data_IF_005507203057
#
_entry.id   IF_005507203057
#
_cell.length_a   1.000
_cell.length_b   1.000
_cell.length_c   1.000
_cell.angle_alpha   90.00
_cell.angle_beta   90.00
_cell.angle_gamma   90.00
#
_symmetry.space_group_name_H-M   'P 1'
#
loop_
_entity.id
_entity.type
_entity.pdbx_description
1 polymer ?
#
# COMPACT_ATOMS: atom_id res chain seq x y z
N UNK A 1 28.51 -43.09 -9.66
CA UNK A 1 28.10 -42.51 -8.90
C UNK A 1 28.40 -40.78 -9.45
N UNK A 2 29.27 -40.54 -10.43
CA UNK A 2 29.49 -39.26 -10.57
C UNK A 2 28.56 -38.63 -11.41
N UNK A 3 27.93 -39.31 -12.52
CA UNK A 3 26.73 -38.75 -13.35
C UNK A 3 25.62 -38.57 -12.60
N UNK A 4 25.46 -39.26 -11.65
CA UNK A 4 23.99 -39.12 -11.19
C UNK A 4 24.27 -38.14 -10.07
N UNK A 5 25.23 -37.28 -9.09
CA UNK A 5 25.27 -36.20 -8.41
C UNK A 5 25.09 -34.87 -9.59
N UNK A 6 25.71 -35.41 -10.61
CA UNK A 6 25.52 -34.08 -11.63
C UNK A 6 24.28 -33.86 -12.32
N UNK A 7 23.69 -35.04 -12.15
CA UNK A 7 22.17 -34.95 -12.69
C UNK A 7 21.27 -34.11 -11.81
N UNK A 8 21.29 -34.23 -10.62
CA UNK A 8 20.52 -33.87 -9.39
C UNK A 8 20.57 -32.76 -9.04
N UNK A 9 22.12 -31.94 -9.05
CA UNK A 9 22.59 -30.57 -9.41
C UNK A 9 22.05 -29.81 -9.98
N UNK A 10 21.69 -30.51 -11.52
CA UNK A 10 21.25 -29.68 -12.69
C UNK A 10 20.03 -29.63 -12.53
N UNK A 11 18.90 -30.41 -11.51
CA UNK A 11 17.64 -30.78 -11.88
C UNK A 11 17.08 -29.42 -10.78
N UNK A 12 18.04 -29.24 -9.36
CA UNK A 12 17.80 -28.54 -8.18
C UNK A 12 18.27 -27.01 -8.84
N UNK A 13 19.04 -26.65 -9.86
CA UNK A 13 18.79 -25.22 -10.28
C UNK A 13 17.45 -24.67 -11.09
N UNK A 14 16.51 -25.89 -11.33
CA UNK A 14 15.63 -25.01 -11.91
C UNK A 14 14.35 -25.08 -10.72
N UNK A 15 14.54 -24.76 -9.62
CA UNK A 15 13.53 -24.36 -9.02
C UNK A 15 13.89 -23.19 -8.39
N UNK A 16 14.38 -22.09 -8.60
CA UNK A 16 14.27 -20.51 -8.35
C UNK A 16 12.98 -20.35 -8.71
N UNK A 17 12.32 -19.87 -7.03
CA UNK A 17 11.00 -19.55 -7.22
C UNK A 17 10.99 -18.31 -8.06
N UNK A 18 10.38 -18.04 -9.44
CA UNK A 18 10.13 -16.33 -9.47
C UNK A 18 9.87 -15.62 -8.35
N UNK A 19 11.12 -14.36 -7.95
CA UNK A 19 10.35 -13.39 -7.48
C UNK A 19 9.30 -12.72 -8.01
N UNK A 20 8.41 -13.18 -7.38
CA UNK A 20 7.12 -12.63 -8.03
C UNK A 20 7.29 -10.84 -7.59
N UNK A 21 7.83 -9.78 -8.72
CA UNK A 21 7.45 -8.80 -8.64
C UNK A 21 6.00 -8.54 -7.72
N UNK A 22 6.66 -7.84 -7.01
CA UNK A 22 5.27 -7.53 -5.51
C UNK A 22 4.22 -6.69 -6.32
N UNK A 23 3.13 -7.44 -6.36
CA UNK A 23 2.14 -6.61 -7.37
C UNK A 23 1.74 -5.52 -6.86
N UNK A 24 1.11 -4.55 -7.22
CA UNK A 24 0.49 -3.55 -7.24
C UNK A 24 -1.27 -3.72 -6.69
N UNK A 25 -1.70 -2.79 -6.48
CA UNK A 25 -3.24 -2.79 -6.55
C UNK A 25 -3.97 -2.67 -7.66
N UNK A 26 -4.75 -3.27 -8.28
CA UNK A 26 -5.64 -3.37 -9.54
C UNK A 26 -6.03 -1.90 -9.52
N UNK A 27 -6.17 -0.95 -9.24
CA UNK A 27 -7.01 0.57 -9.05
C UNK A 27 -5.39 0.90 -9.60
N UNK A 28 -4.55 1.01 -8.95
CA UNK A 28 -2.96 1.54 -8.88
C UNK A 28 -2.44 1.06 -10.33
N UNK A 29 -2.45 -0.05 -10.80
CA UNK A 29 -2.21 -0.93 -12.03
C UNK A 29 -2.30 -0.28 -12.84
N UNK A 30 -3.38 -0.05 -13.20
CA UNK A 30 -4.34 0.60 -14.39
C UNK A 30 -3.46 1.88 -14.87
N UNK A 31 -3.68 2.80 -13.83
CA UNK A 31 -2.74 4.27 -13.86
C UNK A 31 -1.39 4.64 -13.89
N UNK A 32 -0.88 3.37 -13.27
CA UNK A 32 0.84 3.25 -12.85
C UNK A 32 1.61 2.39 -14.10
N UNK A 33 0.95 1.90 -15.50
CA UNK A 33 1.55 1.44 -15.99
C UNK A 33 1.67 1.28 -17.42
N UNK A 34 3.10 2.03 -17.73
CA UNK A 34 3.50 2.61 -18.80
C UNK A 34 3.28 2.17 -20.14
N UNK A 35 3.44 2.95 -21.40
CA UNK A 35 3.16 2.29 -22.50
C UNK A 35 3.97 1.57 -22.76
N UNK A 36 5.18 0.86 -22.29
CA UNK A 36 6.10 -0.86 -22.48
C UNK A 36 5.24 -1.74 -21.73
N UNK A 37 3.77 -1.29 -21.09
CA UNK A 37 3.27 -2.35 -20.63
C UNK A 37 3.80 -3.17 -19.36
N UNK A 38 5.17 -2.04 -18.30
CA UNK A 38 5.84 -2.37 -16.99
C UNK A 38 5.07 -0.94 -16.04
N UNK A 39 4.92 -1.88 -14.63
CA UNK A 39 4.29 -0.50 -13.86
C UNK A 39 5.48 -0.05 -13.66
N UNK A 40 5.54 1.36 -13.53
CA UNK A 40 6.26 2.52 -13.21
C UNK A 40 6.44 2.67 -12.04
N UNK A 41 7.31 1.80 -11.30
CA UNK A 41 7.72 1.75 -9.46
C UNK A 41 8.34 3.09 -9.19
N UNK A 42 8.63 3.92 -9.68
CA UNK A 42 9.49 5.23 -9.80
C UNK A 42 8.05 6.63 -9.31
N UNK A 43 7.25 6.01 -9.78
CA UNK A 43 5.97 7.11 -9.20
C UNK A 43 5.70 7.17 -8.03
N UNK A 44 5.77 6.15 -6.96
CA UNK A 44 5.87 6.07 -5.43
C UNK A 44 7.19 5.83 -5.05
N UNK A 45 8.08 5.29 -5.64
CA UNK A 45 9.44 5.05 -4.59
C UNK A 45 10.95 5.46 -4.98
N UNK A 46 10.66 6.76 -6.26
CA UNK A 46 11.14 7.55 -6.81
C UNK A 46 12.34 6.52 -7.28
N UNK A 47 13.58 7.32 -7.96
CA UNK A 47 14.71 6.14 -8.92
C UNK A 47 15.64 5.96 -8.22
N UNK A 48 15.40 5.50 -6.80
CA UNK A 48 16.54 5.20 -5.92
C UNK A 48 16.58 3.29 -6.30
N UNK A 49 17.68 3.08 -6.23
CA UNK A 49 18.02 1.45 -6.67
C UNK A 49 17.54 0.83 -5.55
N UNK A 50 17.62 0.64 -4.30
CA UNK A 50 16.79 0.52 -3.15
C UNK A 50 15.40 0.82 -2.83
N UNK A 51 14.10 0.25 -3.50
CA UNK A 51 13.02 1.22 -3.01
C UNK A 51 12.64 0.92 -0.82
N UNK A 52 12.33 2.42 -0.94
CA UNK A 52 11.98 2.05 0.81
C UNK A 52 10.41 2.51 0.89
N UNK A 53 9.59 2.78 1.98
CA UNK A 53 8.35 2.55 2.10
C UNK A 53 8.59 4.84 1.42
N UNK A 54 7.26 4.81 0.61
CA UNK A 54 7.45 6.05 0.02
C UNK A 54 6.93 7.15 0.88
N UNK A 55 7.66 8.32 1.32
CA UNK A 55 6.82 9.42 1.51
C UNK A 55 5.67 9.60 1.37
N UNK A 56 5.08 10.59 2.37
CA UNK A 56 3.17 11.40 2.09
C UNK A 56 3.12 11.99 0.62
N UNK A 57 4.04 12.48 0.35
CA UNK A 57 4.26 13.08 -0.86
C UNK A 57 3.92 12.69 -2.00
N UNK A 58 4.56 11.14 -2.05
CA UNK A 58 3.80 10.20 -3.15
C UNK A 58 2.83 10.40 -3.61
N UNK A 59 1.79 10.06 -2.33
CA UNK A 59 0.67 10.32 -2.48
C UNK A 59 -0.29 10.95 -3.06
N UNK A 60 0.09 11.47 -1.93
CA UNK A 60 -0.42 13.31 -2.56
C UNK A 60 -0.36 14.37 -3.47
N UNK A 61 0.74 13.66 -4.43
CA UNK A 61 0.85 14.34 -5.55
C UNK A 61 -0.09 13.96 -6.99
N UNK A 62 -1.10 12.62 -6.26
CA UNK A 62 -2.47 12.23 -6.91
C UNK A 62 -3.40 12.83 -5.95
N UNK A 63 -3.64 12.14 -5.25
CA UNK A 63 -4.39 11.86 -4.14
C UNK A 63 -5.11 13.47 -3.59
N UNK A 64 -4.07 14.70 -3.33
CA UNK A 64 -4.34 15.47 -2.67
C UNK A 64 -3.93 16.52 -1.49
N UNK A 65 -3.30 16.84 -1.00
CA UNK A 65 -3.01 17.20 0.75
C UNK A 65 -3.52 15.88 1.76
N UNK A 66 -2.92 15.28 3.25
CA UNK A 66 -3.69 14.85 3.60
C UNK A 66 -5.16 15.76 4.27
N UNK A 67 -5.02 16.86 4.25
CA UNK A 67 -6.06 17.65 4.71
C UNK A 67 -7.23 17.97 4.05
N UNK A 68 -6.93 17.70 2.39
CA UNK A 68 -8.06 17.80 1.60
C UNK A 68 -8.80 16.23 1.74
N UNK A 69 -8.24 15.17 2.12
CA UNK A 69 -8.12 13.92 2.21
C UNK A 69 -9.23 14.34 3.73
N UNK A 70 -8.64 14.50 4.82
CA UNK A 70 -9.78 14.97 5.95
C UNK A 70 -10.47 15.56 5.71
N UNK A 71 -11.13 16.77 4.91
CA UNK A 71 -12.37 17.29 4.75
C UNK A 71 -13.24 16.46 3.99
N UNK A 72 -12.91 15.48 2.97
CA UNK A 72 -13.87 14.71 1.80
C UNK A 72 -14.04 13.77 2.70
N UNK A 73 -13.28 13.03 3.80
CA UNK A 73 -13.87 11.99 4.62
C UNK A 73 -14.38 12.56 6.28
N UNK A 74 -14.50 13.95 5.77
CA UNK A 74 -15.12 14.51 7.19
C UNK A 74 -16.78 13.96 7.67
N UNK A 75 -17.06 13.52 8.47
CA UNK A 75 -18.03 12.73 8.91
C UNK A 75 -19.46 13.76 8.82
N UNK A 76 -20.56 13.73 8.67
CA UNK A 76 -21.41 14.66 8.65
C UNK A 76 -21.90 15.34 10.18
N UNK A 77 -21.66 16.54 9.77
CA UNK A 77 -22.38 17.36 11.70
C UNK A 77 -23.90 16.71 12.58
N UNK A 78 -23.82 15.94 11.79
CA UNK A 78 -25.07 15.27 12.65
C UNK A 78 -24.60 13.66 12.70
N UNK A 79 -23.82 13.16 12.52
CA UNK A 79 -23.40 11.84 12.91
C UNK A 79 -23.43 11.68 14.06
N UNK A 80 -24.32 10.48 14.54
CA UNK A 80 -24.43 9.93 16.08
C UNK A 80 -22.96 9.45 16.25
N UNK A 81 -22.92 9.06 17.62
CA UNK A 81 -21.40 8.49 18.25
C UNK A 81 -21.15 7.47 18.05
N UNK A 82 -22.22 6.54 17.28
CA UNK A 82 -21.80 5.20 16.68
C UNK A 82 -21.26 5.47 15.37
N UNK A 83 -20.98 6.40 15.21
CA UNK A 83 -20.03 6.65 13.57
C UNK A 83 -18.59 6.67 14.20
N UNK A 84 -17.95 5.96 13.61
CA UNK A 84 -16.48 5.81 13.71
C UNK A 84 -15.75 7.32 13.57
N UNK A 85 -14.73 7.63 13.68
CA UNK A 85 -14.19 8.80 13.61
C UNK A 85 -13.27 9.02 12.15
N UNK A 86 -12.94 10.34 12.04
CA UNK A 86 -12.48 10.38 10.85
C UNK A 86 -10.45 10.03 10.83
N UNK A 87 -10.54 8.90 10.24
CA UNK A 87 -9.03 8.52 9.88
C UNK A 87 -8.13 9.64 9.62
N UNK A 88 -8.43 10.21 9.38
CA UNK A 88 -7.58 11.39 8.21
C UNK A 88 -7.35 12.34 9.08
N UNK A 89 -8.19 12.72 10.24
CA UNK A 89 -8.18 13.60 10.94
C UNK A 89 -8.39 13.34 12.37
N UNK A 90 -7.64 12.65 13.09
CA UNK A 90 -8.04 11.24 14.39
C UNK A 90 -7.38 12.09 15.44
N UNK A 91 -8.10 11.92 16.71
CA UNK A 91 -8.05 12.56 18.00
C UNK A 91 -6.25 12.55 18.37
N UNK A 92 -5.73 11.21 17.98
CA UNK A 92 -4.57 10.92 18.19
C UNK A 92 -3.39 11.49 17.44
N UNK A 93 -3.37 11.29 16.11
CA UNK A 93 -2.37 12.01 15.55
C UNK A 93 -2.58 13.05 14.68
N UNK A 94 -4.18 13.73 14.76
CA UNK A 94 -4.28 14.46 13.93
C UNK A 94 -4.33 14.19 12.32
N UNK A 95 -3.89 14.78 11.79
CA UNK A 95 -3.38 14.69 10.07
C UNK A 95 -1.57 14.22 9.58
N UNK A 96 -1.45 14.13 10.48
CA UNK A 96 0.35 13.15 10.57
C UNK A 96 0.54 11.50 10.47
N UNK A 97 -1.02 11.21 10.61
CA UNK A 97 -0.62 9.97 10.19
C UNK A 97 -0.27 9.25 9.00
N UNK A 98 0.86 8.56 8.97
CA UNK A 98 1.22 8.16 7.69
C UNK A 98 0.66 7.55 7.05
N UNK A 99 0.39 7.69 5.39
CA UNK A 99 -0.62 6.76 4.54
C UNK A 99 -0.81 5.25 4.81
N UNK A 100 0.55 4.95 4.61
CA UNK A 100 0.91 3.40 4.47
C UNK A 100 0.83 2.83 6.02
N UNK A 101 0.39 3.41 6.91
CA UNK A 101 -0.15 2.54 8.37
C UNK A 101 -1.17 1.92 8.28
N UNK A 102 -1.77 2.69 7.23
CA UNK A 102 -3.40 1.46 6.82
C UNK A 102 -3.28 1.52 5.06
N UNK A 103 -2.68 2.19 4.33
CA UNK A 103 -3.21 1.85 2.85
C UNK A 103 -1.76 1.31 2.39
N UNK A 104 -1.70 -0.14 2.56
CA UNK A 104 -0.56 -0.75 2.23
C UNK A 104 -0.77 -1.47 0.60
N UNK A 105 0.47 -0.79 -0.49
CA UNK A 105 0.19 -1.18 -1.69
C UNK A 105 0.51 -2.61 -2.34
N UNK A 106 1.37 -3.39 -1.51
CA UNK A 106 1.51 -4.77 -1.44
C UNK A 106 1.24 -5.71 -0.91
N UNK A 107 0.05 -5.47 -0.20
CA UNK A 107 -0.56 -6.26 0.81
C UNK A 107 -1.95 -5.58 1.35
N UNK A 108 -2.59 -6.31 1.85
CA UNK A 108 -3.23 -5.96 2.22
C UNK A 108 -3.87 -4.80 3.63
N UNK A 109 -4.65 -4.22 3.02
CA UNK A 109 -4.37 -2.50 3.83
C UNK A 109 -5.36 -3.16 5.10
N UNK A 110 -4.78 -2.44 6.39
CA UNK A 110 -5.26 -2.35 7.59
C UNK A 110 -5.91 -1.46 8.18
N UNK A 111 -6.78 -1.06 9.43
CA UNK A 111 -6.82 -0.01 9.93
C UNK A 111 -6.16 -0.18 11.23
N UNK A 112 -5.20 0.95 11.58
CA UNK A 112 -4.05 1.14 12.10
C UNK A 112 -4.41 1.41 13.61
N UNK A 113 -5.51 1.74 14.04
CA UNK A 113 -6.30 2.10 14.84
C UNK A 113 -6.72 1.09 15.66
N UNK A 114 -6.63 -0.37 15.19
CA UNK A 114 -7.19 -1.18 15.85
C UNK A 114 -6.36 -2.21 16.10
N UNK A 115 -5.06 -1.77 16.70
CA UNK A 115 -4.60 -2.01 17.75
C UNK A 115 -4.94 -1.75 19.03
N UNK A 116 -5.94 -1.14 19.11
CA UNK A 116 -6.02 -0.77 20.61
C UNK A 116 -7.98 -0.67 20.12
N UNK A 117 -8.75 -0.27 19.19
CA UNK A 117 -9.35 -0.02 19.11
C UNK A 117 -10.61 -1.11 18.12
N UNK A 118 -11.53 -1.66 17.54
CA UNK A 118 -12.39 -2.14 16.86
C UNK A 118 -13.35 -0.95 15.70
N UNK A 119 -12.93 -0.52 15.21
CA UNK A 119 -13.32 0.75 13.90
C UNK A 119 -13.59 -0.26 12.85
N UNK A 120 -14.24 0.00 12.23
CA UNK A 120 -14.82 -0.28 11.34
C UNK A 120 -15.15 0.82 9.78
N UNK A 121 -14.41 0.51 8.81
CA UNK A 121 -13.86 1.63 7.48
C UNK A 121 -14.74 1.34 6.30
N UNK A 122 -15.74 0.78 6.10
CA UNK A 122 -16.09 -0.47 5.13
C UNK A 122 -15.80 0.55 3.89
N UNK A 123 -15.97 1.37 3.01
CA UNK A 123 -15.65 2.60 2.19
C UNK A 123 -13.83 2.36 1.95
N UNK A 124 -12.96 1.83 3.01
CA UNK A 124 -11.47 1.69 3.30
C UNK A 124 -11.13 0.35 1.88
N UNK A 125 -10.43 1.22 0.73
CA UNK A 125 -10.09 0.01 -0.63
C UNK A 125 -9.22 -0.74 0.31
N UNK A 126 -9.17 -2.15 0.26
CA UNK A 126 -8.39 -2.74 0.88
C UNK A 126 -7.54 -4.15 0.06
#
# INVERSE_FOLDING_TARGET
>A
MLKVLSTICMLMLMAIPNANAMKIKDYHQEIMTGDNGKVECSACHGDAKRKTIPDASACESCHGSVEDIAELTKRPADAGHDVEPNPHDSLHYGTDLPCTYCHMEHKESKVYCNQCHEFEYPEMKR
#
